data_IF_483208465984
#
_entry.id   IF_483208465984
#
_cell.length_a   1.000
_cell.length_b   1.000
_cell.length_c   1.000
_cell.angle_alpha   90.00
_cell.angle_beta   90.00
_cell.angle_gamma   90.00
#
_symmetry.space_group_name_H-M   'P 1'
#
loop_
_entity.id
_entity.type
_entity.pdbx_description
1 polymer ?
#
# COMPACT_ATOMS: atom_id res chain seq x y z
N UNK A 1 3.25 0.15 13.99
CA UNK A 1 3.58 -0.21 12.40
C UNK A 1 2.01 0.78 11.45
N UNK A 2 2.76 0.78 10.27
CA UNK A 2 1.80 1.18 9.29
C UNK A 2 1.21 -0.08 8.07
N UNK A 3 -0.38 0.03 8.86
CA UNK A 3 -1.21 -1.01 7.81
C UNK A 3 -2.17 -0.19 7.13
N UNK A 4 -2.19 -0.53 5.04
CA UNK A 4 -2.67 -0.29 4.47
C UNK A 4 -3.60 -1.06 3.48
N UNK A 5 -5.04 -0.80 3.80
CA UNK A 5 -6.10 -1.89 2.82
C UNK A 5 -6.25 -1.11 1.43
N UNK A 6 -6.00 -1.41 0.61
CA UNK A 6 -6.33 -0.81 -0.48
C UNK A 6 -7.63 -1.39 -0.97
N UNK A 7 -8.54 0.03 -1.18
CA UNK A 7 -9.82 -0.48 -1.23
C UNK A 7 -10.36 -0.70 -2.60
N UNK A 8 -10.14 -1.42 -3.52
CA UNK A 8 -10.52 -1.63 -4.86
C UNK A 8 -12.08 -1.96 -4.89
N UNK A 9 -12.83 -1.24 -5.54
CA UNK A 9 -14.47 -1.76 -6.02
C UNK A 9 -14.55 -3.04 -7.00
N UNK A 10 -15.19 -3.83 -6.91
CA UNK A 10 -15.41 -4.86 -7.95
C UNK A 10 -15.55 -4.86 -9.01
N UNK A 11 -15.52 -3.51 -9.57
CA UNK A 11 -16.02 -2.98 -10.85
C UNK A 11 -14.84 -2.99 -11.49
N UNK A 12 -14.29 -1.36 -10.68
CA UNK A 12 -12.44 -1.44 -10.94
C UNK A 12 -11.55 -2.82 -10.80
N UNK A 13 -11.53 -3.75 -10.58
CA UNK A 13 -11.37 -4.83 -10.37
C UNK A 13 -11.32 -5.90 -11.64
N UNK A 14 -12.64 -6.01 -11.77
CA UNK A 14 -13.11 -6.61 -12.85
C UNK A 14 -12.13 -5.97 -13.96
N UNK A 15 -12.54 -5.11 -14.45
CA UNK A 15 -11.33 -3.91 -15.43
C UNK A 15 -10.65 -4.15 -15.74
N UNK A 16 -9.53 -4.15 -14.37
CA UNK A 16 -8.17 -4.30 -14.00
C UNK A 16 -7.61 -5.89 -14.64
N UNK A 17 -8.45 -6.74 -14.54
CA UNK A 17 -8.15 -8.41 -14.68
C UNK A 17 -8.55 -8.40 -16.33
N UNK A 18 -9.45 -7.65 -16.68
CA UNK A 18 -9.74 -7.72 -18.20
C UNK A 18 -8.44 -7.23 -19.21
N UNK A 19 -8.17 -5.71 -18.49
CA UNK A 19 -7.00 -5.31 -19.09
C UNK A 19 -5.49 -6.31 -19.24
N UNK A 20 -5.50 -7.00 -18.05
CA UNK A 20 -4.30 -7.97 -18.06
C UNK A 20 -3.91 -9.18 -18.88
N UNK A 21 -5.32 -9.56 -19.50
CA UNK A 21 -5.99 -10.35 -20.37
C UNK A 21 -5.49 -10.01 -22.14
N UNK A 22 -6.05 -8.60 -22.05
CA UNK A 22 -6.01 -7.75 -23.36
C UNK A 22 -4.97 -7.41 -23.75
N UNK A 23 -4.08 -7.24 -22.23
CA UNK A 23 -2.49 -6.47 -22.67
C UNK A 23 -1.38 -7.65 -22.94
N UNK A 24 -1.12 -8.26 -24.00
CA UNK A 24 0.44 -9.36 -23.90
C UNK A 24 1.55 -9.03 -22.80
N UNK A 25 1.92 -7.74 -22.60
CA UNK A 25 2.84 -7.46 -21.94
C UNK A 25 2.46 -7.53 -20.54
N UNK A 26 1.08 -7.68 -20.32
CA UNK A 26 0.35 -7.77 -18.67
C UNK A 26 0.21 -9.40 -18.50
N UNK A 27 -0.24 -10.46 -19.41
CA UNK A 27 -0.78 -11.37 -19.34
C UNK A 27 -0.26 -12.42 -18.48
N UNK A 28 1.22 -12.55 -18.01
CA UNK A 28 1.81 -13.04 -16.91
C UNK A 28 1.35 -12.80 -15.48
N UNK A 29 1.13 -11.76 -15.13
CA UNK A 29 0.35 -11.22 -14.11
C UNK A 29 -1.15 -11.84 -13.74
N UNK A 30 -1.56 -12.11 -15.14
CA UNK A 30 -2.55 -13.04 -14.63
C UNK A 30 -2.69 -14.31 -14.14
N UNK A 31 -3.70 -14.64 -13.29
CA UNK A 31 -4.01 -16.45 -12.74
C UNK A 31 -5.23 -16.50 -13.18
N UNK A 32 -5.39 -17.90 -13.63
CA UNK A 32 -6.88 -18.12 -13.71
C UNK A 32 -7.58 -18.24 -12.49
N UNK A 33 -7.10 -18.69 -11.33
CA UNK A 33 -7.62 -18.56 -9.73
C UNK A 33 -8.09 -16.99 -9.61
N UNK A 34 -7.53 -15.87 -9.74
CA UNK A 34 -8.08 -14.65 -10.16
C UNK A 34 -9.55 -14.93 -9.84
N UNK A 35 -10.04 -15.55 -10.49
CA UNK A 35 -11.27 -15.68 -11.61
C UNK A 35 -12.11 -16.53 -9.79
N UNK A 36 -11.62 -17.14 -9.34
CA UNK A 36 -11.99 -17.89 -8.17
C UNK A 36 -11.90 -17.12 -7.08
N UNK A 37 -10.80 -16.48 -6.72
CA UNK A 37 -11.17 -15.39 -5.73
C UNK A 37 -12.30 -14.27 -5.63
N UNK A 38 -12.10 -13.77 -7.10
CA UNK A 38 -13.25 -13.08 -7.78
C UNK A 38 -14.71 -13.69 -7.21
N UNK A 39 -15.02 -14.65 -7.18
CA UNK A 39 -16.20 -15.20 -6.80
C UNK A 39 -16.65 -15.31 -5.78
N UNK A 40 -15.29 -15.38 -4.48
CA UNK A 40 -15.33 -15.28 -3.31
C UNK A 40 -15.37 -14.03 -2.71
N UNK A 41 -15.97 -12.58 -3.58
CA UNK A 41 -15.71 -11.35 -3.22
C UNK A 41 -16.66 -10.99 -1.82
N UNK A 42 -17.40 -11.23 -1.88
CA UNK A 42 -18.56 -11.33 -0.89
C UNK A 42 -17.69 -11.86 0.83
N UNK A 43 -17.27 -12.75 0.62
CA UNK A 43 -16.19 -13.29 1.85
C UNK A 43 -15.00 -12.62 1.87
N UNK A 44 -14.50 -12.69 1.10
CA UNK A 44 -13.21 -11.32 1.03
C UNK A 44 -13.51 -9.95 2.12
N UNK A 45 -14.38 -9.81 1.27
CA UNK A 45 -15.30 -8.24 1.60
C UNK A 45 -15.43 -8.31 3.90
N UNK A 46 -15.81 -9.36 4.15
CA UNK A 46 -16.48 -9.85 5.33
C UNK A 46 -15.17 -10.31 6.10
N UNK A 47 -14.35 -10.89 5.56
CA UNK A 47 -13.43 -11.25 6.12
C UNK A 47 -12.22 -9.79 6.68
N UNK A 48 -11.99 -9.06 5.15
CA UNK A 48 -11.60 -7.95 6.05
C UNK A 48 -11.99 -7.00 6.61
N UNK A 49 -13.46 -6.92 6.80
CA UNK A 49 -13.91 -5.81 7.90
C UNK A 49 -13.87 -6.52 9.15
N UNK A 50 -13.71 -7.96 8.83
CA UNK A 50 -13.39 -8.49 10.48
C UNK A 50 -11.58 -8.54 10.70
N UNK A 51 -10.95 -8.70 9.92
CA UNK A 51 -9.11 -8.19 10.33
C UNK A 51 -9.34 -6.53 10.57
N UNK A 52 -9.85 -5.20 9.83
CA UNK A 52 -9.91 -4.09 9.80
C UNK A 52 -10.10 -3.78 11.50
N UNK A 53 -11.47 -4.15 12.12
CA UNK A 53 -12.12 -4.14 13.13
C UNK A 53 -11.65 -4.98 14.35
N UNK A 54 -10.95 -5.93 14.32
CA UNK A 54 -10.00 -6.49 15.16
C UNK A 54 -8.35 -6.01 15.39
N UNK A 55 -8.21 -5.33 14.82
CA UNK A 55 -6.67 -5.63 14.73
C UNK A 55 -6.25 -4.17 14.22
N UNK A 56 -7.25 -3.44 14.10
CA UNK A 56 -6.69 -1.78 14.13
C UNK A 56 -6.35 -1.06 15.61
N UNK A 57 -5.50 -1.16 15.94
CA UNK A 57 -4.72 -0.55 17.46
C UNK A 57 -4.30 0.45 17.42
N UNK A 58 -4.00 1.90 18.09
CA UNK A 58 -3.23 3.05 18.00
C UNK A 58 -2.16 2.39 17.99
N UNK A 59 -1.13 1.81 18.09
CA UNK A 59 0.23 1.61 17.99
C UNK A 59 0.31 0.80 16.41
N UNK A 60 -0.40 0.39 15.95
CA UNK A 60 -0.67 -0.10 14.34
C UNK A 60 -2.16 -0.39 14.09
N UNK A 61 -1.95 1.15 13.66
CA UNK A 61 -3.46 1.20 12.61
C UNK A 61 -3.58 0.93 11.49
N UNK A 62 -4.56 0.46 10.85
CA UNK A 62 -5.32 0.23 9.70
C UNK A 62 -5.82 1.51 9.34
N UNK A 63 -5.40 1.84 7.92
CA UNK A 63 -5.92 2.56 6.76
C UNK A 63 -6.40 2.16 5.62
N UNK A 64 -7.67 2.21 5.43
CA UNK A 64 -8.82 1.80 4.57
C UNK A 64 -8.70 2.95 3.18
N UNK A 65 -7.68 2.94 2.39
CA UNK A 65 -7.71 3.86 1.36
C UNK A 65 -8.31 3.21 0.01
N UNK A 66 -9.38 4.45 -0.82
CA UNK A 66 -9.55 4.84 -1.58
C UNK A 66 -8.62 4.17 -2.69
N UNK A 67 -8.62 3.28 -3.81
CA UNK A 67 -7.76 2.58 -4.60
C UNK A 67 -8.26 2.20 -5.90
N UNK A 68 -9.48 2.93 -6.16
CA UNK A 68 -9.65 2.45 -7.38
C UNK A 68 -9.37 3.98 -8.82
N UNK A 69 -8.71 5.06 -8.47
CA UNK A 69 -7.83 5.32 -9.07
C UNK A 69 -6.08 5.49 -8.15
N UNK A 70 -5.30 5.14 -9.01
CA UNK A 70 -4.08 4.99 -9.46
C UNK A 70 -3.69 6.32 -8.59
N UNK A 71 -4.04 7.37 -9.11
CA UNK A 71 -3.04 8.66 -8.51
C UNK A 71 -3.84 9.21 -7.49
N UNK A 72 -4.78 8.55 -6.58
CA UNK A 72 -5.44 8.96 -5.45
C UNK A 72 -4.91 7.85 -4.38
N UNK A 73 -4.73 6.92 -4.67
CA UNK A 73 -4.16 5.64 -4.25
C UNK A 73 -2.58 6.11 -3.02
N UNK A 74 -1.91 6.89 -5.08
CA UNK A 74 -0.38 6.94 -4.30
C UNK A 74 -0.59 8.36 -3.42
N UNK A 75 -1.13 9.02 -3.52
CA UNK A 75 -0.66 10.53 -3.13
C UNK A 75 -1.96 9.93 -1.29
N UNK A 76 -2.47 9.38 -0.95
CA UNK A 76 -2.74 8.51 0.12
C UNK A 76 -2.02 7.85 1.05
N UNK A 77 -1.64 7.08 0.41
CA UNK A 77 -0.19 6.30 1.15
C UNK A 77 0.83 7.40 1.13
N UNK A 78 1.29 8.20 0.21
CA UNK A 78 2.42 8.92 1.01
C UNK A 78 2.12 9.48 1.85
N UNK A 79 0.78 10.93 1.74
CA UNK A 79 0.39 11.00 2.98
C UNK A 79 0.64 10.37 4.23
N UNK A 80 0.14 9.33 4.16
CA UNK A 80 0.00 8.64 5.51
C UNK A 80 1.29 7.93 5.98
N UNK A 81 2.31 7.99 5.10
CA UNK A 81 3.81 7.87 5.40
C UNK A 81 4.59 8.81 5.87
N UNK A 82 4.05 10.00 5.25
CA UNK A 82 4.74 11.20 5.65
C UNK A 82 4.52 11.71 6.86
N UNK A 83 3.21 11.00 7.40
CA UNK A 83 2.90 11.63 9.07
C UNK A 83 3.11 11.20 9.97
N UNK A 84 3.21 9.64 9.68
CA UNK A 84 4.07 8.93 10.47
C UNK A 84 5.95 9.13 10.70
N UNK A 85 6.49 9.04 9.75
CA UNK A 85 8.13 9.42 9.76
C UNK A 85 8.34 10.91 10.33
N UNK A 86 6.86 11.65 9.81
CA UNK A 86 7.39 13.39 10.58
C UNK A 86 7.70 13.05 12.02
N UNK A 87 6.40 12.67 12.37
CA UNK A 87 6.06 11.99 13.67
C UNK A 87 7.37 11.24 14.88
N UNK A 88 8.41 10.64 13.91
CA UNK A 88 9.57 10.13 14.43
C UNK A 88 10.32 11.03 14.73
N UNK A 89 10.15 11.86 14.35
CA UNK A 89 11.42 13.51 14.41
C UNK A 89 12.62 12.23 14.08
N UNK A 90 13.24 11.73 13.39
CA UNK A 90 14.09 11.53 12.82
C UNK A 90 15.42 12.49 12.70
N UNK A 91 16.59 12.23 13.61
CA UNK A 91 17.99 13.19 12.95
C UNK A 91 19.01 12.30 12.41
N UNK A 92 19.79 13.36 11.52
CA UNK A 92 20.77 12.99 11.30
C UNK A 92 21.81 12.54 12.49
N UNK A 93 23.29 11.82 12.42
CA UNK A 93 23.60 11.13 13.18
C UNK A 93 24.64 12.74 12.85
N UNK A 94 25.43 13.07 14.79
CA UNK A 94 26.38 13.90 14.77
C UNK A 94 27.58 13.31 14.04
N UNK A 95 28.34 14.29 13.30
CA UNK A 95 29.64 13.97 12.16
C UNK A 95 30.76 13.81 13.63
N UNK A 96 31.93 13.21 12.72
CA UNK A 96 32.76 13.30 13.70
C UNK A 96 33.48 14.48 13.72
N UNK A 97 34.53 14.82 15.16
CA UNK A 97 34.87 16.47 15.03
C UNK A 97 36.04 16.35 14.15
N UNK A 98 36.88 17.37 13.69
CA UNK A 98 37.36 17.64 12.88
C UNK A 98 37.60 17.53 11.24
N UNK A 99 36.21 16.85 10.67
CA UNK A 99 36.41 16.99 9.33
C UNK A 99 36.42 17.95 8.56
N UNK A 100 36.98 19.27 8.78
CA UNK A 100 37.01 20.21 8.28
C UNK A 100 38.43 20.11 7.66
N UNK A 101 38.46 20.18 6.91
CA UNK A 101 39.44 20.40 5.94
C UNK A 101 40.31 18.93 5.54
N UNK A 102 39.96 18.08 5.79
CA UNK A 102 40.29 16.50 5.67
C UNK A 102 40.00 16.78 3.89
N UNK A 103 41.61 15.78 3.16
CA UNK A 103 40.99 15.57 2.04
C UNK A 103 41.21 14.31 1.54
N UNK A 104 40.45 13.64 0.52
CA UNK A 104 40.70 11.83 0.59
C UNK A 104 41.55 12.12 -0.53
N UNK A 105 42.32 11.06 -0.39
CA UNK A 105 43.83 10.93 -1.70
C UNK A 105 43.39 9.69 -2.54
#
# INVERSE_FOLDING_TARGET
MVKVFLNVSKEVQRQRLQERLDDPEKRWKFRKGDLDDRKLWPEYAQAYEDVLTRTSQADAPWYVVPADHNWVRNLVVAKVLLHHLERMKPRLPESEEGLEGLVVE
#
